data_IF_654496314471
#
_entry.id   IF_654496314471
#
_cell.length_a   1.000
_cell.length_b   1.000
_cell.length_c   1.000
_cell.angle_alpha   90.00
_cell.angle_beta   90.00
_cell.angle_gamma   90.00
#
_symmetry.space_group_name_H-M   'P 1'
#
loop_
_entity.id
_entity.type
_entity.pdbx_description
1 polymer ?
#
# COMPACT_ATOMS: atom_id res chain seq x y z
N UNK A 1 2.44 21.48 -7.33
CA UNK A 1 2.07 21.59 -7.36
C UNK A 1 1.59 21.41 -7.51
N UNK A 2 1.47 21.32 -7.23
CA UNK A 2 0.92 20.92 -7.65
C UNK A 2 -0.07 21.00 -7.37
N UNK A 3 -0.28 21.62 -6.85
CA UNK A 3 -1.58 21.58 -6.41
C UNK A 3 -2.17 21.82 -8.05
N UNK A 4 -2.01 21.92 -8.28
CA UNK A 4 -2.69 21.80 -9.46
C UNK A 4 -3.38 22.24 -9.48
N UNK A 5 -3.48 23.01 -9.29
CA UNK A 5 -4.28 23.53 -8.93
C UNK A 5 -4.77 23.73 -9.28
N UNK A 6 -5.25 24.13 -9.75
CA UNK A 6 -6.13 23.74 -9.86
C UNK A 6 -7.15 24.05 -9.53
N UNK A 7 -6.97 24.16 -9.59
CA UNK A 7 -8.75 24.65 -9.33
C UNK A 7 -9.09 23.68 -9.91
N UNK A 8 -8.91 23.31 -9.83
CA UNK A 8 -9.79 22.65 -9.75
C UNK A 8 -9.79 21.48 -9.78
N UNK A 9 -9.98 22.00 -9.50
CA UNK A 9 -10.78 21.00 -9.68
C UNK A 9 -10.97 20.08 -9.04
N UNK A 10 -11.55 19.88 -7.79
CA UNK A 10 -11.58 18.40 -7.39
C UNK A 10 -12.02 17.79 -8.09
N UNK A 11 -12.70 17.58 -9.07
CA UNK A 11 -13.54 16.07 -9.99
C UNK A 11 -12.65 15.42 -10.59
N UNK A 12 -11.68 16.07 -11.31
CA UNK A 12 -10.16 15.44 -11.76
C UNK A 12 -9.60 15.13 -11.12
N UNK A 13 -9.18 15.79 -10.25
CA UNK A 13 -8.22 15.86 -8.97
C UNK A 13 -8.71 13.62 -8.28
N UNK A 14 -9.85 14.02 -7.83
CA UNK A 14 -10.69 12.41 -7.27
C UNK A 14 -10.29 11.44 -8.38
N UNK A 15 -10.70 11.85 -9.72
CA UNK A 15 -10.59 10.61 -10.85
C UNK A 15 -9.05 10.10 -10.90
N UNK A 16 -8.01 11.23 -10.60
CA UNK A 16 -6.55 10.86 -10.94
C UNK A 16 -6.24 10.17 -9.57
N UNK A 17 -6.63 10.30 -8.45
CA UNK A 17 -6.20 10.07 -7.21
C UNK A 17 -6.91 8.67 -7.28
N UNK A 18 -8.26 8.50 -7.34
CA UNK A 18 -8.90 6.73 -7.40
C UNK A 18 -8.62 5.53 -8.16
N UNK A 19 -7.49 6.64 -9.57
CA UNK A 19 -7.07 5.58 -10.73
C UNK A 19 -5.83 5.13 -10.03
N UNK A 20 -4.99 6.34 -9.66
CA UNK A 20 -3.67 6.06 -9.41
C UNK A 20 -3.54 4.98 -7.80
N UNK A 21 -5.11 4.96 -6.70
CA UNK A 21 -4.50 4.51 -5.62
C UNK A 21 -4.00 5.80 -4.55
N UNK A 22 -3.89 7.12 -4.79
CA UNK A 22 -3.49 7.99 -4.55
C UNK A 22 -2.40 8.08 -3.74
N UNK A 23 -1.50 7.50 -3.86
CA UNK A 23 0.05 7.28 -3.92
C UNK A 23 -0.02 6.05 -2.55
N UNK A 24 -1.05 5.32 -2.92
CA UNK A 24 -0.92 4.31 -1.13
C UNK A 24 0.40 3.10 -1.48
N UNK A 25 0.48 2.90 -2.49
CA UNK A 25 1.58 1.93 -2.77
C UNK A 25 2.37 2.37 -1.87
N UNK A 26 2.72 3.74 -2.25
CA UNK A 26 4.45 4.25 -2.28
C UNK A 26 4.27 4.42 -1.13
N UNK A 27 3.01 4.80 -0.05
CA UNK A 27 3.09 5.19 1.25
C UNK A 27 3.19 3.79 2.11
N UNK A 28 3.00 2.86 1.99
CA UNK A 28 3.43 1.66 2.52
C UNK A 28 4.46 0.93 2.16
N UNK A 29 4.91 1.50 0.79
CA UNK A 29 6.80 1.15 0.87
C UNK A 29 7.65 2.24 1.73
N UNK A 30 7.24 3.38 1.81
CA UNK A 30 7.72 4.30 2.75
C UNK A 30 7.58 3.70 4.15
N UNK A 31 7.02 3.17 4.50
CA UNK A 31 6.03 2.65 5.83
C UNK A 31 7.50 1.80 6.25
N UNK A 32 7.21 0.84 5.39
CA UNK A 32 8.03 -0.74 5.29
C UNK A 32 9.52 -0.20 5.39
N UNK A 33 10.13 0.64 4.78
CA UNK A 33 11.49 1.00 4.61
C UNK A 33 11.94 2.07 6.07
N UNK A 34 10.76 2.09 6.37
CA UNK A 34 11.21 3.27 7.17
C UNK A 34 11.19 1.94 8.97
N UNK A 35 10.70 0.77 8.94
CA UNK A 35 10.83 -0.35 9.48
C UNK A 35 11.85 -1.13 9.54
N UNK A 36 12.71 -1.10 8.45
CA UNK A 36 14.30 -1.30 8.07
C UNK A 36 13.60 -2.58 6.56
N UNK A 37 13.08 -2.87 5.98
CA UNK A 37 13.08 -4.00 4.87
C UNK A 37 13.40 -2.49 3.81
N UNK A 38 14.24 -3.30 3.05
CA UNK A 38 15.09 -2.98 2.24
C UNK A 38 15.27 -3.66 0.77
N UNK A 39 13.93 -4.23 0.81
CA UNK A 39 14.17 -5.14 -0.58
C UNK A 39 12.10 -4.91 -1.14
N UNK A 40 11.80 -3.21 -0.86
CA UNK A 40 10.20 -3.75 -1.29
C UNK A 40 10.09 -2.26 -2.26
N UNK A 41 8.84 -2.83 -3.51
CA UNK A 41 8.59 -2.23 -4.57
C UNK A 41 7.50 -2.05 -4.67
N UNK A 42 7.41 -1.49 -5.83
CA UNK A 42 6.13 -0.98 -6.23
C UNK A 42 5.88 -1.36 -7.74
N UNK A 43 6.89 -2.25 -8.12
CA UNK A 43 6.35 -2.74 -9.33
C UNK A 43 7.41 -3.99 -9.24
N UNK A 44 6.99 -5.16 -9.98
CA UNK A 44 8.24 -6.65 -9.71
C UNK A 44 9.48 -6.30 -10.39
N UNK A 45 10.68 -6.42 -9.72
CA UNK A 45 11.88 -5.92 -10.08
C UNK A 45 12.39 -7.02 -11.08
N UNK A 46 13.23 -6.80 -11.95
CA UNK A 46 14.20 -8.34 -12.14
C UNK A 46 14.92 -8.80 -11.23
N UNK A 47 14.74 -10.63 -11.79
CA UNK A 47 15.05 -11.08 -10.23
C UNK A 47 16.59 -10.93 -10.53
N UNK A 48 17.18 -10.52 -11.41
CA UNK A 48 18.68 -10.58 -11.42
C UNK A 48 19.32 -8.92 -10.25
N UNK A 49 18.00 -8.16 -10.05
CA UNK A 49 18.18 -7.03 -9.19
C UNK A 49 17.75 -7.13 -8.36
N UNK A 50 16.44 -8.46 -8.09
CA UNK A 50 16.44 -8.51 -6.47
C UNK A 50 15.99 -9.72 -6.58
N UNK A 51 16.75 -10.76 -5.68
CA UNK A 51 15.80 -12.29 -5.26
C UNK A 51 14.74 -12.30 -4.84
N UNK A 52 14.63 -11.79 -3.61
CA UNK A 52 13.36 -11.90 -2.71
C UNK A 52 13.04 -10.72 -2.64
N UNK A 53 11.89 -9.63 -3.36
CA UNK A 53 11.64 -8.89 -3.54
C UNK A 53 10.40 -8.72 -2.74
N UNK A 54 10.11 -8.19 -1.74
CA UNK A 54 8.32 -7.66 -1.80
C UNK A 54 7.66 -6.60 -2.17
N UNK A 55 6.78 -7.05 -3.09
CA UNK A 55 6.13 -6.23 -3.89
C UNK A 55 4.70 -5.66 -3.29
N UNK A 56 4.34 -4.59 -4.00
CA UNK A 56 3.37 -3.91 -3.44
C UNK A 56 2.50 -3.53 -4.65
N UNK A 57 1.22 -3.63 -4.59
CA UNK A 57 0.27 -3.29 -5.51
C UNK A 57 -1.32 -3.02 -4.87
N UNK A 58 -1.40 -1.64 -5.34
CA UNK A 58 -2.52 -0.50 -4.30
C UNK A 58 -4.00 -1.27 -5.62
N UNK A 59 -4.94 -1.30 -4.69
CA UNK A 59 -6.39 -1.85 -5.30
C UNK A 59 -6.68 -0.41 -5.45
N UNK A 60 -8.31 -0.77 -5.56
CA UNK A 60 -9.35 0.86 -6.06
C UNK A 60 -9.92 1.03 -4.46
N UNK A 61 -9.72 2.52 -4.91
CA UNK A 61 -10.62 3.27 -3.46
C UNK A 61 -11.60 2.97 -3.58
N UNK A 62 -12.45 2.28 -2.26
CA UNK A 62 -13.68 1.89 -1.95
C UNK A 62 -14.18 3.40 -1.77
N UNK A 63 -15.40 4.32 -1.87
CA UNK A 63 -16.01 5.26 -0.92
C UNK A 63 -16.65 5.11 -0.19
N UNK A 64 -16.63 5.41 1.38
CA UNK A 64 -17.80 5.01 2.21
C UNK A 64 -18.78 5.71 2.21
N UNK A 65 -18.44 6.93 2.11
CA UNK A 65 -19.37 8.51 2.60
C UNK A 65 -18.64 9.29 2.37
N UNK A 66 -19.46 10.56 1.50
CA UNK A 66 -19.01 11.63 1.91
C UNK A 66 -19.84 12.42 2.69
N UNK A 67 -18.59 13.70 3.52
CA UNK A 67 -19.36 14.01 4.95
C UNK A 67 -20.09 15.42 4.15
N UNK A 68 -20.65 16.22 5.11
CA UNK A 68 -21.29 17.50 4.83
C UNK A 68 -20.34 18.69 4.46
N UNK A 69 -19.27 18.42 5.16
CA UNK A 69 -18.14 19.53 4.94
C UNK A 69 -17.32 19.05 3.84
N UNK A 70 -17.44 17.89 2.95
CA UNK A 70 -16.55 17.94 1.91
C UNK A 70 -15.48 17.30 2.09
N UNK A 71 -15.14 16.38 2.93
CA UNK A 71 -14.30 15.29 3.45
C UNK A 71 -15.22 13.90 2.98
N UNK A 72 -13.79 13.13 2.58
CA UNK A 72 -13.85 12.06 1.71
C UNK A 72 -13.54 10.67 3.04
N UNK A 73 -14.20 9.76 3.00
CA UNK A 73 -13.67 8.28 3.47
C UNK A 73 -14.03 7.63 2.98
N UNK A 74 -12.67 6.12 2.93
CA UNK A 74 -13.35 5.09 2.00
C UNK A 74 -12.03 4.03 2.38
N UNK A 75 -12.07 2.94 1.53
CA UNK A 75 -10.95 2.18 2.14
C UNK A 75 -10.55 1.66 1.01
N UNK A 76 -9.20 1.29 1.08
CA UNK A 76 -7.72 0.92 -0.28
C UNK A 76 -7.16 -0.20 0.39
N UNK A 77 -7.08 -0.97 -0.65
CA UNK A 77 -6.51 -2.08 -0.12
C UNK A 77 -5.08 -2.27 -0.71
N UNK A 78 -4.07 -2.57 -0.50
CA UNK A 78 -2.96 -2.68 -1.04
C UNK A 78 -1.90 -3.88 -0.78
N UNK A 79 -1.98 -4.54 -1.72
CA UNK A 79 -1.02 -6.29 -2.04
C UNK A 79 -0.06 -5.78 -1.58
N UNK A 80 0.11 -7.17 -0.92
CA UNK A 80 1.74 -7.09 -0.50
C UNK A 80 2.32 -8.59 -0.83
N UNK A 81 3.41 -8.70 -1.99
CA UNK A 81 3.76 -10.27 -2.09
C UNK A 81 4.87 -10.55 -1.63
N UNK A 82 5.17 -11.64 -0.74
CA UNK A 82 6.56 -11.76 -1.06
C UNK A 82 7.14 -12.84 -1.46
N UNK A 83 8.03 -12.99 -2.09
CA UNK A 83 8.80 -13.74 -3.12
C UNK A 83 10.02 -14.21 -2.22
N UNK A 84 10.14 -15.77 -2.36
CA UNK A 84 11.66 -15.91 -1.64
C UNK A 84 12.14 -17.26 -2.34
N UNK A 85 12.94 -17.75 -2.31
CA UNK A 85 13.78 -19.10 -2.70
C UNK A 85 12.49 -20.22 -2.13
N UNK A 86 12.90 -19.89 -0.76
CA UNK A 86 12.37 -20.73 0.12
C UNK A 86 11.17 -20.50 0.52
N UNK A 87 9.58 -21.12 0.18
CA UNK A 87 8.81 -21.08 1.13
C UNK A 87 8.56 -21.01 2.36
N UNK A 88 9.38 -21.42 3.33
CA UNK A 88 9.59 -20.92 4.89
C UNK A 88 10.31 -19.59 5.00
N UNK A 89 11.01 -19.15 4.11
CA UNK A 89 11.27 -17.53 4.48
C UNK A 89 10.66 -16.81 3.71
N UNK A 90 9.42 -17.31 2.53
CA UNK A 90 8.33 -16.33 2.02
C UNK A 90 7.68 -15.96 2.94
N UNK A 91 6.93 -17.46 3.35
CA UNK A 91 6.47 -17.33 4.92
C UNK A 91 6.35 -16.62 5.71
N UNK A 92 7.52 -16.66 6.44
CA UNK A 92 8.01 -16.26 7.59
C UNK A 92 7.84 -14.20 6.97
N UNK A 93 8.34 -14.20 5.94
CA UNK A 93 8.59 -12.47 5.85
C UNK A 93 7.30 -12.38 5.54
N UNK A 94 6.33 -12.72 4.66
CA UNK A 94 4.55 -12.45 4.79
C UNK A 94 4.27 -11.99 6.21
N UNK A 95 4.47 -13.00 6.88
CA UNK A 95 3.48 -12.91 8.40
C UNK A 95 4.46 -11.61 9.32
N UNK A 96 5.39 -11.77 9.41
CA UNK A 96 6.43 -10.78 9.55
C UNK A 96 6.12 -9.31 9.32
N UNK A 97 6.20 -9.17 7.72
CA UNK A 97 4.86 -7.76 7.32
C UNK A 97 3.83 -7.42 7.70
N UNK A 98 2.88 -8.47 7.61
CA UNK A 98 2.05 -8.52 8.55
C UNK A 98 1.74 -7.64 9.97
N UNK A 99 2.48 -8.39 10.71
CA UNK A 99 2.47 -8.00 12.38
C UNK A 99 3.27 -6.80 12.10
N UNK A 100 4.21 -6.26 11.18
CA UNK A 100 4.55 -4.53 11.49
C UNK A 100 3.38 -3.50 10.31
N UNK A 101 2.88 -3.85 9.76
CA UNK A 101 1.77 -3.30 9.25
C UNK A 101 0.39 -2.85 9.77
N UNK A 102 0.13 -4.26 10.73
CA UNK A 102 -0.75 -4.26 11.40
C UNK A 102 0.02 -2.82 13.07
N UNK A 103 0.89 -2.57 13.19
CA UNK A 103 0.90 -2.82 14.70
C UNK A 103 1.74 -0.96 14.01
N UNK A 104 2.00 -0.86 12.99
CA UNK A 104 3.60 0.19 12.79
C UNK A 104 2.29 1.31 12.75
N UNK A 105 3.03 3.08 13.36
CA UNK A 105 2.60 3.96 13.34
C UNK A 105 2.35 4.55 12.00
N UNK A 106 0.95 4.64 11.80
CA UNK A 106 0.57 5.39 10.16
C UNK A 106 0.68 7.16 10.13
N UNK A 107 1.53 7.45 10.76
CA UNK A 107 1.71 9.12 10.35
C UNK A 107 2.24 9.49 9.29
N UNK A 108 1.90 10.45 8.64
CA UNK A 108 2.94 11.30 7.50
C UNK A 108 3.97 11.18 7.82
N UNK A 109 4.98 11.42 8.82
CA UNK A 109 6.48 10.95 8.95
C UNK A 109 6.81 9.87 8.44
N UNK A 110 5.86 8.73 8.88
CA UNK A 110 6.44 7.65 8.60
C UNK A 110 6.04 7.27 7.24
N UNK A 111 5.16 7.90 6.61
CA UNK A 111 4.68 6.96 5.09
C UNK A 111 4.65 8.03 3.72
N UNK A 112 4.85 9.15 4.10
CA UNK A 112 5.33 10.60 3.08
C UNK A 112 3.94 10.80 2.88
N UNK A 113 2.93 10.61 3.26
CA UNK A 113 1.53 10.40 2.50
C UNK A 113 0.43 11.76 3.43
N UNK A 114 0.02 12.44 2.48
CA UNK A 114 -0.65 13.84 3.33
C UNK A 114 -1.60 13.39 3.28
N UNK A 115 -2.80 11.97 2.74
CA UNK A 115 -3.69 11.45 3.10
C UNK A 115 -3.80 10.83 4.58
N UNK A 116 -4.33 10.81 5.28
CA UNK A 116 -4.67 10.75 6.66
C UNK A 116 -5.20 9.20 6.75
N UNK A 117 -4.55 8.33 7.26
CA UNK A 117 -4.62 6.79 7.51
C UNK A 117 -5.15 6.46 8.88
N UNK A 118 -6.36 6.23 9.05
CA UNK A 118 -7.25 6.10 10.19
C UNK A 118 -7.58 4.80 10.47
N UNK A 119 -7.11 4.13 10.13
CA UNK A 119 -7.18 2.42 10.69
C UNK A 119 -6.66 1.71 9.13
N UNK A 120 -5.93 0.57 10.04
CA UNK A 120 -5.57 -0.23 8.64
C UNK A 120 -6.11 -1.81 9.79
N UNK A 121 -6.73 -2.33 8.93
CA UNK A 121 -6.75 -3.71 8.76
C UNK A 121 -5.90 -4.53 7.92
N UNK A 122 -5.31 -5.94 8.25
CA UNK A 122 -4.56 -6.84 7.76
C UNK A 122 -5.43 -7.91 7.73
N UNK A 123 -5.35 -8.50 6.37
CA UNK A 123 -5.37 -10.14 6.20
C UNK A 123 -4.57 -11.05 6.58
N UNK A 124 -4.70 -12.24 6.78
CA UNK A 124 -3.88 -13.18 6.80
C UNK A 124 -3.31 -13.26 5.99
N UNK A 125 -1.97 -13.97 6.10
CA UNK A 125 -0.71 -14.61 4.70
C UNK A 125 -1.19 -15.50 4.57
N UNK A 126 -1.38 -15.79 3.24
CA UNK A 126 -1.40 -16.59 2.78
C UNK A 126 -0.63 -17.38 1.26
N UNK A 127 -0.43 -18.93 1.21
CA UNK A 127 0.31 -18.87 -0.38
C UNK A 127 -0.30 -18.69 -1.23
N UNK A 128 0.35 -18.49 -2.67
CA UNK A 128 -0.10 -18.20 -3.94
C UNK A 128 0.65 -19.18 -4.99
N UNK A 129 1.50 -19.93 -4.16
CA UNK A 129 2.23 -20.98 -4.72
C UNK A 129 3.91 -20.34 -5.44
N UNK A 130 4.22 -20.63 -6.61
CA UNK A 130 5.43 -20.38 -7.18
C UNK A 130 4.98 -19.33 -8.19
N UNK A 131 6.06 -18.70 -8.72
CA UNK A 131 5.90 -17.64 -10.12
C UNK A 131 7.04 -18.30 -11.41
N UNK A 132 7.14 -17.45 -12.35
CA UNK A 132 7.69 -18.33 -13.14
C UNK A 132 9.13 -18.28 -13.20
N UNK A 133 9.61 -18.08 -11.98
CA UNK A 133 11.08 -18.17 -11.77
C UNK A 133 11.54 -19.50 -10.50
N UNK A 134 10.30 -19.56 -10.22
CA UNK A 134 10.09 -20.95 -9.21
C UNK A 134 10.35 -20.44 -7.55
N UNK A 135 10.01 -18.98 -7.55
CA UNK A 135 10.33 -18.57 -6.41
C UNK A 135 8.73 -18.88 -6.01
N UNK A 136 8.94 -18.68 -4.46
CA UNK A 136 7.41 -19.41 -3.19
C UNK A 136 6.67 -17.50 -3.15
N UNK A 137 5.58 -17.67 -3.33
CA UNK A 137 4.90 -16.31 -3.25
C UNK A 137 3.95 -16.34 -2.23
N UNK A 138 3.93 -15.84 -1.25
CA UNK A 138 3.30 -15.56 -0.15
C UNK A 138 2.71 -13.77 -0.31
N UNK A 139 1.17 -13.79 0.65
CA UNK A 139 0.28 -12.27 0.34
C UNK A 139 -0.39 -12.32 1.10
N UNK A 140 -0.25 -10.76 1.40
CA UNK A 140 -1.22 -10.59 2.39
C UNK A 140 -2.03 -9.24 2.04
N UNK A 141 -3.12 -8.69 2.10
CA UNK A 141 -3.05 -6.95 2.20
C UNK A 141 -3.25 -6.08 3.72
N UNK A 142 -3.07 -5.14 2.89
CA UNK A 142 -3.24 -4.52 4.16
C UNK A 142 -4.50 -3.16 3.91
N UNK A 143 -5.70 -2.89 4.12
CA UNK A 143 -7.06 -2.37 3.95
C UNK A 143 -6.52 -1.13 4.96
N UNK A 144 -6.69 -0.11 3.87
CA UNK A 144 -6.48 1.16 4.88
C UNK A 144 -7.83 1.85 4.51
N UNK A 145 -8.17 2.54 5.90
CA UNK A 145 -9.04 3.27 6.04
C UNK A 145 -8.68 4.69 6.30
N UNK A 146 -8.50 5.61 5.06
CA UNK A 146 -8.37 6.69 5.02
C UNK A 146 -9.68 8.11 4.78
N UNK A 147 -9.08 9.01 5.24
CA UNK A 147 -10.05 10.10 5.15
C UNK A 147 -9.05 11.29 4.34
N UNK A 148 -9.50 12.09 3.38
CA UNK A 148 -9.56 13.38 2.74
C UNK A 148 -10.63 14.63 2.84
N UNK A 149 -9.58 15.55 2.59
CA UNK A 149 -10.73 16.78 2.73
C UNK A 149 -10.52 16.97 1.04
N UNK A 150 -11.33 17.39 0.27
CA UNK A 150 -11.35 18.09 -0.97
C UNK A 150 -11.81 19.55 -0.98
N UNK A 151 -11.93 19.63 0.17
CA UNK A 151 -12.30 21.50 0.19
C UNK A 151 -10.93 22.51 0.39
N UNK A 152 -9.64 21.80 0.78
CA UNK A 152 -8.97 22.21 0.57
C UNK A 152 -7.59 23.04 -0.53
#
# INVERSE_FOLDING_TARGET
>A
MTRFEFGVSGSADRAAWDAAGGGAADAVAALLRSLGYGNVFTAPPAASLCAEPIVLAAGEFVRDARQVDGAERGTLPVGVTACCDDPRDAEATAHAVERDLRLADWTGENTGWHVRVVAVDTTAPRPLGRDGSGRWLWSLAAVLTIARDFDE
#
